data_IF_915312795399
#
_entry.id   IF_915312795399
#
_cell.length_a   1.000
_cell.length_b   1.000
_cell.length_c   1.000
_cell.angle_alpha   90.00
_cell.angle_beta   90.00
_cell.angle_gamma   90.00
#
_symmetry.space_group_name_H-M   'P 1'
#
loop_
_entity.id
_entity.type
_entity.pdbx_description
1 polymer ?
#
# COMPACT_ATOMS: atom_id res chain seq x y z
N UNK A 1 -17.76 6.32 -39.86
CA UNK A 1 -19.48 5.72 -41.43
C UNK A 1 -20.45 5.16 -39.65
N UNK A 2 -21.17 6.10 -39.41
CA UNK A 2 -22.43 5.82 -39.02
C UNK A 2 -23.63 6.93 -39.36
N UNK A 3 -24.76 6.37 -40.35
CA UNK A 3 -25.23 7.29 -40.85
C UNK A 3 -26.64 7.93 -40.10
N UNK A 4 -26.61 9.56 -40.46
CA UNK A 4 -27.92 10.15 -39.54
C UNK A 4 -29.19 9.56 -40.55
N UNK A 5 -30.31 8.91 -39.92
CA UNK A 5 -31.72 8.31 -40.88
C UNK A 5 -32.54 9.55 -40.19
N UNK A 6 -32.52 10.51 -41.28
CA UNK A 6 -33.37 11.48 -40.78
C UNK A 6 -35.16 11.03 -41.95
N UNK A 7 -35.53 10.32 -40.87
CA UNK A 7 -36.98 10.36 -41.28
C UNK A 7 -37.58 11.35 -41.22
N UNK A 8 -38.63 12.00 -42.88
CA UNK A 8 -39.41 12.72 -43.05
C UNK A 8 -40.53 12.25 -43.34
N UNK A 9 -41.66 12.31 -41.76
CA UNK A 9 -42.88 12.07 -41.41
C UNK A 9 -44.06 13.07 -42.36
N UNK A 10 -44.33 13.11 -43.73
CA UNK A 10 -45.27 13.44 -44.12
C UNK A 10 -46.79 13.57 -43.39
N UNK A 11 -47.15 14.56 -43.00
CA UNK A 11 -47.91 14.95 -42.24
C UNK A 11 -49.22 15.14 -43.41
N UNK A 12 -50.51 14.36 -43.49
CA UNK A 12 -51.72 14.08 -44.26
C UNK A 12 -52.62 14.64 -43.25
N UNK A 13 -53.09 15.34 -42.88
CA UNK A 13 -54.12 16.08 -41.63
C UNK A 13 -55.49 15.47 -42.80
N UNK A 14 -56.37 14.65 -42.10
CA UNK A 14 -57.87 13.92 -42.85
C UNK A 14 -58.94 14.44 -41.49
N UNK A 15 -59.48 16.06 -42.18
CA UNK A 15 -60.21 16.43 -41.37
C UNK A 15 -61.94 15.26 -41.52
N UNK A 16 -61.90 14.79 -40.58
CA UNK A 16 -63.41 13.99 -40.11
C UNK A 16 -64.21 14.97 -39.24
N UNK A 17 -64.90 15.07 -39.91
CA UNK A 17 -66.20 15.75 -39.35
C UNK A 17 -66.74 14.99 -38.49
N UNK A 18 -66.95 15.26 -37.09
CA UNK A 18 -67.62 13.97 -35.94
C UNK A 18 -68.78 14.96 -36.13
N UNK A 19 -70.11 14.17 -36.37
CA UNK A 19 -71.18 14.59 -36.21
C UNK A 19 -71.95 13.75 -34.86
N UNK A 20 -72.80 15.14 -34.39
CA UNK A 20 -73.03 14.69 -32.92
C UNK A 20 -73.83 13.20 -33.12
N UNK A 21 -73.47 11.92 -32.35
CA UNK A 21 -74.11 11.00 -32.09
C UNK A 21 -74.24 10.90 -30.69
N UNK A 22 -75.69 10.74 -30.51
CA UNK A 22 -76.97 10.62 -28.99
C UNK A 22 -76.00 10.46 -27.96
N UNK A 23 -75.46 11.11 -27.00
CA UNK A 23 -74.90 9.90 -25.99
C UNK A 23 -76.04 9.47 -25.07
N UNK A 24 -76.38 7.89 -25.69
CA UNK A 24 -76.87 6.85 -24.15
C UNK A 24 -76.09 7.11 -22.99
N UNK A 25 -76.08 8.37 -22.44
CA UNK A 25 -75.01 7.82 -21.47
C UNK A 25 -75.45 6.74 -19.91
N UNK A 26 -74.57 5.84 -20.04
CA UNK A 26 -74.14 4.65 -18.77
C UNK A 26 -73.94 5.72 -17.57
N UNK A 27 -75.26 5.73 -16.43
CA UNK A 27 -75.07 6.23 -15.40
C UNK A 27 -74.12 5.49 -14.56
N UNK A 28 -73.08 5.33 -15.10
CA UNK A 28 -71.94 4.52 -13.81
C UNK A 28 -72.57 5.55 -12.13
N UNK A 29 -73.42 4.16 -11.79
CA UNK A 29 -73.55 4.22 -10.66
C UNK A 29 -72.37 4.42 -9.80
N UNK A 30 -72.18 5.40 -8.72
CA UNK A 30 -70.95 5.51 -7.81
C UNK A 30 -70.12 4.02 -7.02
N UNK A 31 -69.03 4.40 -7.48
CA UNK A 31 -68.50 3.88 -6.82
C UNK A 31 -66.66 3.36 -7.52
N UNK A 32 -65.82 4.02 -7.61
CA UNK A 32 -64.59 3.09 -7.56
C UNK A 32 -65.03 1.72 -7.21
N UNK A 33 -64.51 0.67 -8.31
CA UNK A 33 -64.92 -0.71 -8.38
C UNK A 33 -63.78 -1.28 -6.90
N UNK A 34 -63.97 -2.55 -5.90
CA UNK A 34 -63.34 -2.66 -5.03
C UNK A 34 -62.17 -3.38 -6.02
N UNK A 35 -62.12 -3.84 -7.08
CA UNK A 35 -60.95 -4.24 -8.02
C UNK A 35 -60.08 -3.06 -8.08
N UNK A 36 -60.54 -2.00 -8.46
CA UNK A 36 -60.13 -0.48 -8.92
C UNK A 36 -59.22 -0.26 -7.58
N UNK A 37 -59.89 -0.33 -6.08
CA UNK A 37 -59.46 0.12 -5.16
C UNK A 37 -57.81 -0.69 -4.49
N UNK A 38 -58.47 -2.19 -4.85
CA UNK A 38 -57.38 -3.09 -4.55
C UNK A 38 -56.13 -2.86 -5.39
N UNK A 39 -56.01 -2.54 -6.77
CA UNK A 39 -54.91 -2.35 -7.84
C UNK A 39 -54.63 -1.02 -7.16
N UNK A 40 -55.15 -0.28 -6.84
CA UNK A 40 -54.83 1.23 -5.99
C UNK A 40 -53.65 0.84 -4.80
N UNK A 41 -53.95 0.05 -4.09
CA UNK A 41 -53.57 -0.41 -2.78
C UNK A 41 -52.24 -1.16 -3.38
N UNK A 42 -52.33 -1.69 -4.19
CA UNK A 42 -51.30 -2.62 -4.40
C UNK A 42 -50.49 -1.82 -5.40
N UNK A 43 -50.43 -0.77 -5.98
CA UNK A 43 -49.59 0.20 -7.09
C UNK A 43 -48.90 1.17 -5.59
N UNK A 44 -49.65 1.19 -4.61
CA UNK A 44 -49.17 1.79 -3.52
C UNK A 44 -48.32 1.28 -2.49
N UNK A 45 -48.00 0.31 -2.85
CA UNK A 45 -47.58 -1.10 -1.86
C UNK A 45 -46.46 -1.56 -2.56
N UNK A 46 -46.59 -1.24 -3.78
CA UNK A 46 -45.48 -1.72 -4.89
C UNK A 46 -44.38 -0.47 -4.77
N UNK A 47 -44.67 0.83 -5.09
CA UNK A 47 -43.80 1.69 -4.89
C UNK A 47 -43.42 1.92 -3.42
N UNK A 48 -43.63 1.03 -2.76
CA UNK A 48 -42.99 1.31 -1.14
C UNK A 48 -41.89 -0.25 -1.07
N UNK A 49 -41.92 -1.28 -1.55
CA UNK A 49 -40.97 -2.39 -1.74
C UNK A 49 -39.39 -1.50 -2.31
N UNK A 50 -38.53 -1.98 -1.93
CA UNK A 50 -36.86 -1.55 -2.30
C UNK A 50 -37.17 -2.59 -3.29
N UNK A 51 -36.40 -2.11 -4.47
CA UNK A 51 -35.82 -2.83 -5.42
C UNK A 51 -35.01 -4.12 -4.94
N UNK A 52 -35.03 -5.25 -5.47
CA UNK A 52 -33.73 -6.22 -4.91
C UNK A 52 -32.63 -6.22 -5.64
N UNK A 53 -31.29 -6.27 -5.05
CA UNK A 53 -30.73 -6.02 -5.62
C UNK A 53 -29.88 -7.84 -6.18
N UNK A 54 -30.64 -8.45 -5.58
CA UNK A 54 -30.18 -10.26 -6.16
C UNK A 54 -31.32 -10.75 -5.76
N UNK A 55 -30.96 -12.28 -6.82
CA UNK A 55 -32.14 -13.32 -6.13
C UNK A 55 -31.82 -13.90 -5.08
N UNK A 56 -32.89 -14.31 -3.76
CA UNK A 56 -32.80 -15.09 -2.53
C UNK A 56 -31.37 -16.67 -2.81
N UNK A 57 -30.79 -17.07 -2.01
CA UNK A 57 -29.82 -17.95 -2.07
C UNK A 57 -28.65 -18.36 -3.34
N UNK A 58 -28.89 -17.12 -3.64
CA UNK A 58 -27.78 -17.03 -5.48
C UNK A 58 -26.59 -16.51 -4.38
N UNK A 59 -25.58 -17.55 -4.84
CA UNK A 59 -23.93 -16.99 -4.31
C UNK A 59 -23.17 -16.52 -5.42
N UNK A 60 -22.26 -15.36 -5.78
CA UNK A 60 -21.19 -15.11 -6.42
C UNK A 60 -20.09 -14.76 -5.90
N UNK A 61 -18.95 -14.95 -6.26
CA UNK A 61 -17.52 -14.21 -6.00
C UNK A 61 -17.68 -12.28 -5.31
N UNK A 62 -17.41 -12.12 -4.59
CA UNK A 62 -16.97 -10.94 -3.52
C UNK A 62 -15.61 -11.02 -3.44
N UNK A 63 -15.33 -9.50 -3.63
CA UNK A 63 -14.04 -9.06 -3.09
C UNK A 63 -13.91 -8.02 -2.66
N UNK A 64 -14.68 -8.22 -1.18
CA UNK A 64 -15.06 -6.66 -0.36
C UNK A 64 -14.38 -7.39 1.18
N UNK A 65 -14.24 -6.12 1.74
CA UNK A 65 -13.61 -6.32 3.67
C UNK A 65 -15.07 -6.52 4.33
N UNK A 66 -14.65 -6.89 5.06
CA UNK A 66 -16.34 -6.86 6.47
C UNK A 66 -16.89 -5.35 6.86
N UNK A 67 -15.45 -4.36 6.58
CA UNK A 67 -15.87 -3.21 6.78
C UNK A 67 -16.64 -2.46 5.56
N UNK A 68 -17.08 -3.38 4.09
CA UNK A 68 -17.26 -2.71 2.88
C UNK A 68 -16.32 -2.21 2.37
N UNK A 69 -14.90 -2.19 2.68
CA UNK A 69 -13.53 -1.73 1.97
C UNK A 69 -13.41 -3.01 0.84
N UNK A 70 -13.48 -2.27 -0.53
CA UNK A 70 -13.58 -3.17 -1.82
C UNK A 70 -11.58 -2.67 -2.32
N UNK A 71 -11.12 -3.98 -2.43
CA UNK A 71 -9.58 -3.67 -2.80
C UNK A 71 -9.46 -3.88 -4.67
N UNK A 72 -8.52 -3.59 -5.20
CA UNK A 72 -7.86 -3.24 -6.68
C UNK A 72 -8.16 -4.88 -6.82
N UNK A 73 -8.96 -4.57 -7.97
CA UNK A 73 -9.06 -6.07 -8.59
C UNK A 73 -7.89 -7.16 -9.10
N UNK A 74 -7.39 -6.19 -9.28
CA UNK A 74 -5.25 -6.88 -10.03
C UNK A 74 -4.62 -7.62 -8.72
N UNK A 75 -5.00 -7.08 -7.63
CA UNK A 75 -4.46 -7.94 -6.62
C UNK A 75 -5.12 -9.44 -5.65
N UNK A 76 -6.67 -9.85 -6.80
CA UNK A 76 -6.71 -11.19 -6.41
C UNK A 76 -6.21 -12.50 -6.81
N UNK A 77 -5.79 -13.22 -5.94
CA UNK A 77 -5.23 -14.58 -5.88
C UNK A 77 -3.39 -14.15 -6.30
N UNK A 78 -3.29 -13.12 -5.39
CA UNK A 78 -1.80 -12.38 -5.06
C UNK A 78 -1.18 -12.89 -3.68
N UNK A 79 0.01 -13.20 -3.40
CA UNK A 79 0.60 -13.12 -2.22
C UNK A 79 -0.94 -13.87 -0.54
N UNK A 80 -1.41 -13.56 -0.17
CA UNK A 80 -2.75 -14.06 0.67
C UNK A 80 -4.02 -14.04 0.19
N UNK A 81 -3.77 -12.67 -0.19
CA UNK A 81 -5.59 -11.86 -1.01
C UNK A 81 -6.21 -13.35 -1.87
N UNK A 82 -7.56 -13.38 -1.12
CA UNK A 82 -8.37 -14.74 -1.83
C UNK A 82 -9.96 -13.52 -2.03
N UNK A 83 -10.36 -14.16 -3.22
CA UNK A 83 -11.58 -13.87 -3.11
C UNK A 83 -12.55 -14.67 -2.46
N UNK A 84 -13.54 -14.41 -1.72
CA UNK A 84 -14.68 -14.53 -0.71
C UNK A 84 -15.94 -14.97 -1.47
N UNK A 85 -16.96 -15.44 -0.83
CA UNK A 85 -18.19 -15.48 -1.45
C UNK A 85 -19.33 -14.89 -0.47
N UNK A 86 -20.19 -14.46 -1.10
CA UNK A 86 -21.38 -13.63 -0.72
C UNK A 86 -22.43 -14.22 -1.52
N UNK A 87 -23.89 -14.46 -0.27
CA UNK A 87 -25.18 -15.05 -0.72
C UNK A 87 -26.30 -14.10 -0.60
N UNK A 88 -26.75 -14.03 -1.34
CA UNK A 88 -27.99 -13.40 -1.31
C UNK A 88 -29.19 -13.89 -0.59
N UNK A 89 -29.52 -12.72 0.52
CA UNK A 89 -30.87 -13.06 1.62
C UNK A 89 -32.00 -13.29 0.93
N UNK A 90 -32.95 -13.62 1.92
CA UNK A 90 -34.52 -13.83 1.15
C UNK A 90 -34.86 -12.58 1.23
N UNK A 91 -34.26 -11.44 1.61
CA UNK A 91 -34.89 -9.76 1.42
C UNK A 91 -34.13 -9.75 0.36
N UNK A 92 -33.61 -10.36 -0.84
CA UNK A 92 -32.68 -9.55 -1.80
C UNK A 92 -31.59 -8.61 -1.78
N UNK A 93 -31.04 -9.02 -0.46
CA UNK A 93 -29.88 -8.14 -0.38
C UNK A 93 -28.60 -9.31 -0.09
N UNK A 94 -27.37 -8.43 -1.12
CA UNK A 94 -26.30 -9.10 -0.66
C UNK A 94 -25.76 -9.14 1.20
N UNK A 95 -25.17 -10.94 1.38
CA UNK A 95 -24.80 -10.91 2.62
C UNK A 95 -23.29 -10.06 2.77
N UNK A 96 -22.77 -10.75 3.73
CA UNK A 96 -21.52 -10.54 4.25
C UNK A 96 -20.47 -11.46 3.02
N UNK A 97 -19.54 -10.96 2.57
CA UNK A 97 -18.34 -11.42 2.10
C UNK A 97 -17.39 -12.24 2.88
N UNK A 98 -18.38 -13.82 2.46
CA UNK A 98 -17.31 -14.84 3.53
C UNK A 98 -16.17 -14.95 2.79
N UNK A 99 -14.81 -15.50 3.67
CA UNK A 99 -13.40 -15.92 2.76
C UNK A 99 -12.73 -14.90 2.63
N UNK A 100 -13.20 -13.83 1.94
CA UNK A 100 -12.28 -12.58 1.11
C UNK A 100 -11.26 -12.31 2.43
N UNK A 101 -9.74 -12.60 1.60
CA UNK A 101 -9.15 -12.03 2.19
C UNK A 101 -8.06 -10.62 1.31
N UNK A 102 -8.02 -9.56 2.32
CA UNK A 102 -8.01 -8.33 1.24
C UNK A 102 -6.53 -7.92 1.44
N UNK A 103 -5.69 -6.67 0.81
CA UNK A 103 -4.66 -6.13 0.94
C UNK A 103 -4.65 -5.65 2.43
N UNK A 104 -3.28 -6.20 2.94
CA UNK A 104 -2.68 -5.61 4.12
C UNK A 104 -1.76 -4.80 3.90
N UNK A 105 -0.97 -4.29 5.18
CA UNK A 105 0.32 -3.22 5.03
C UNK A 105 1.48 -4.23 5.16
N UNK A 106 1.95 -4.36 4.47
CA UNK A 106 3.50 -5.27 3.72
C UNK A 106 4.36 -5.38 5.30
N UNK A 107 4.67 -6.22 5.49
CA UNK A 107 5.66 -6.34 7.13
C UNK A 107 6.74 -7.46 6.53
N UNK A 108 7.77 -7.94 6.86
CA UNK A 108 9.30 -8.32 6.76
C UNK A 108 8.47 -10.38 7.33
N UNK A 109 8.22 -10.83 6.74
CA UNK A 109 7.20 -12.19 7.07
C UNK A 109 7.82 -13.07 6.08
N UNK A 110 8.46 -13.11 4.56
CA UNK A 110 8.25 -13.57 3.75
C UNK A 110 7.04 -13.44 2.64
N UNK A 111 6.06 -12.77 2.88
CA UNK A 111 4.70 -13.08 2.53
C UNK A 111 4.19 -11.61 1.86
N UNK A 112 3.39 -11.80 0.59
CA UNK A 112 2.88 -10.99 -0.12
C UNK A 112 1.43 -10.57 0.37
N UNK A 113 1.58 -9.15 1.32
CA UNK A 113 0.71 -8.79 2.41
C UNK A 113 -0.02 -7.63 2.10
N UNK A 114 0.08 -7.17 1.31
CA UNK A 114 -0.52 -5.95 0.30
C UNK A 114 -0.70 -6.91 -1.19
N UNK A 115 -0.38 -7.69 -1.86
CA UNK A 115 -0.64 -8.42 -2.55
C UNK A 115 -0.39 -7.49 -3.69
N UNK A 116 0.58 -6.99 -3.96
CA UNK A 116 1.19 -6.34 -5.49
C UNK A 116 1.79 -7.39 -5.64
N UNK A 117 2.51 -8.25 -5.39
CA UNK A 117 2.93 -9.09 -6.57
C UNK A 117 4.94 -9.39 -6.29
N UNK A 118 5.14 -8.20 -5.10
CA UNK A 118 6.47 -8.16 -4.85
C UNK A 118 6.14 -8.86 -3.46
N UNK A 119 7.26 -9.56 -2.74
CA UNK A 119 7.47 -9.88 -1.45
C UNK A 119 8.45 -9.41 -0.62
N UNK A 120 7.82 -8.59 0.67
CA UNK A 120 8.55 -8.39 1.57
C UNK A 120 9.29 -6.85 1.21
N UNK A 121 8.18 -6.18 0.42
CA UNK A 121 8.48 -4.69 -0.31
C UNK A 121 8.32 -3.67 0.96
N UNK A 122 8.58 -3.68 2.11
CA UNK A 122 8.01 -2.82 3.16
C UNK A 122 8.91 -1.36 2.53
N UNK A 123 8.32 -0.31 2.99
CA UNK A 123 8.51 1.24 2.73
C UNK A 123 10.19 1.18 3.25
N UNK A 124 10.81 2.04 2.74
CA UNK A 124 12.64 2.09 3.72
C UNK A 124 13.22 0.67 3.31
N UNK A 125 12.65 -0.11 2.09
CA UNK A 125 13.53 -1.49 1.96
C UNK A 125 14.20 -1.04 0.44
N UNK A 126 15.81 -1.42 0.36
CA UNK A 126 16.55 -1.10 -0.71
C UNK A 126 17.20 0.32 -0.53
N UNK A 127 17.08 1.36 0.55
CA UNK A 127 17.99 1.92 0.76
C UNK A 127 19.38 2.01 0.46
N UNK A 128 20.09 2.63 0.69
CA UNK A 128 21.61 2.66 1.14
C UNK A 128 21.62 2.84 2.23
N UNK A 129 22.62 2.22 2.89
CA UNK A 129 22.83 1.90 4.75
C UNK A 129 24.70 1.32 4.97
N UNK A 130 24.86 1.81 6.26
CA UNK A 130 26.35 1.68 6.46
C UNK A 130 26.28 1.10 7.78
N UNK A 131 27.36 -0.04 8.05
CA UNK A 131 27.27 -0.65 9.28
C UNK A 131 28.90 -0.89 9.62
N UNK A 132 29.32 -1.37 10.31
CA UNK A 132 30.69 -1.29 11.14
C UNK A 132 31.07 -0.11 11.36
N UNK A 133 32.57 -0.11 12.20
CA UNK A 133 33.57 1.42 12.30
C UNK A 133 34.78 1.67 12.39
N UNK A 134 35.43 2.43 12.23
CA UNK A 134 36.86 2.60 11.36
C UNK A 134 37.21 2.03 9.83
N UNK A 135 37.76 1.04 9.77
CA UNK A 135 38.03 0.36 8.96
C UNK A 135 37.28 -0.52 8.05
N UNK A 136 36.38 -1.25 9.39
CA UNK A 136 34.96 -2.50 9.12
C UNK A 136 33.93 -1.61 8.87
N UNK A 137 33.99 -0.37 8.15
CA UNK A 137 32.68 0.60 7.55
C UNK A 137 32.38 -0.42 6.15
N UNK A 138 31.33 -0.94 5.85
CA UNK A 138 30.63 -1.34 4.95
C UNK A 138 29.24 -0.90 4.85
N UNK A 139 29.40 -0.43 3.08
CA UNK A 139 28.26 -0.07 2.38
C UNK A 139 27.23 -1.37 1.74
N UNK A 140 26.01 -1.32 2.29
CA UNK A 140 24.67 -2.13 1.35
C UNK A 140 23.71 -1.65 1.26
N UNK A 141 22.39 -2.28 1.04
CA UNK A 141 21.51 -1.74 0.92
C UNK A 141 20.16 -2.08 2.20
N UNK A 142 19.68 -2.02 2.68
CA UNK A 142 18.20 -2.13 3.58
C UNK A 142 17.69 -3.31 2.93
N UNK A 143 17.39 -4.43 3.83
CA UNK A 143 16.29 -5.20 3.38
C UNK A 143 15.76 -6.01 4.45
N UNK A 144 14.82 -7.02 3.99
CA UNK A 144 13.50 -7.02 4.74
C UNK A 144 14.35 -8.44 5.99
N UNK A 145 14.26 -8.08 6.99
CA UNK A 145 14.90 -9.34 7.86
C UNK A 145 13.36 -10.33 8.72
N UNK A 146 13.36 -11.14 8.10
CA UNK A 146 11.85 -12.11 8.22
C UNK A 146 11.85 -12.75 9.98
N UNK A 147 12.95 -12.59 10.72
CA UNK A 147 13.54 -13.07 12.34
C UNK A 147 13.16 -11.85 12.84
N UNK A 148 13.60 -10.96 12.80
CA UNK A 148 13.32 -9.85 13.25
C UNK A 148 11.61 -8.54 12.81
N UNK A 149 11.40 -9.35 11.84
CA UNK A 149 10.72 -8.43 11.53
C UNK A 149 10.45 -6.86 10.78
N UNK A 150 11.77 -6.82 11.00
CA UNK A 150 12.38 -5.05 10.90
C UNK A 150 12.85 -5.16 9.39
N UNK A 151 12.98 -3.90 8.53
CA UNK A 151 14.20 -3.29 7.74
C UNK A 151 15.49 -3.56 8.11
N UNK A 152 16.51 -4.06 7.95
CA UNK A 152 17.73 -3.87 8.54
C UNK A 152 18.87 -3.66 7.50
N UNK A 153 19.84 -3.54 7.58
CA UNK A 153 21.35 -3.38 6.78
C UNK A 153 21.51 -4.48 5.99
N UNK A 154 21.46 -4.64 5.03
CA UNK A 154 21.99 -6.05 4.24
C UNK A 154 23.48 -6.14 4.33
N UNK A 155 24.36 -5.70 4.43
CA UNK A 155 25.43 -5.26 4.81
C UNK A 155 26.05 -5.88 5.78
N UNK A 156 27.21 -6.82 5.37
CA UNK A 156 28.30 -6.95 6.51
C UNK A 156 29.51 -5.92 6.70
N UNK A 157 29.96 -5.88 8.25
CA UNK A 157 31.11 -4.97 8.38
C UNK A 157 32.44 -6.06 7.71
N UNK A 158 33.36 -4.93 7.54
CA UNK A 158 34.73 -5.96 7.27
C UNK A 158 35.05 -6.86 8.81
N UNK A 159 35.58 -7.67 7.94
CA UNK A 159 36.59 -8.20 9.65
C UNK A 159 37.48 -7.10 10.37
N UNK A 160 37.78 -7.44 11.45
CA UNK A 160 38.35 -6.66 12.33
C UNK A 160 40.02 -7.28 12.38
N UNK A 161 41.24 -5.85 12.07
CA UNK A 161 42.51 -6.46 11.87
C UNK A 161 43.04 -5.53 13.04
N UNK A 162 44.75 -6.23 13.29
CA UNK A 162 45.45 -5.93 14.43
C UNK A 162 45.65 -4.48 13.60
N UNK A 163 45.04 -3.39 14.80
CA UNK A 163 46.02 -2.06 14.98
C UNK A 163 47.14 -1.85 13.83
N UNK A 164 47.10 -0.55 13.40
CA UNK A 164 48.55 -0.12 13.11
C UNK A 164 48.40 1.10 13.54
N UNK A 165 49.47 1.87 13.37
CA UNK A 165 49.52 3.65 13.94
C UNK A 165 49.11 4.27 12.55
N UNK A 166 47.96 4.40 12.19
CA UNK A 166 47.36 4.88 10.90
C UNK A 166 46.26 5.97 11.06
N UNK A 167 46.03 6.33 12.52
CA UNK A 167 45.16 7.28 12.89
C UNK A 167 43.55 6.87 12.50
N UNK A 168 43.57 5.22 11.93
CA UNK A 168 42.47 4.45 11.47
C UNK A 168 42.20 3.84 12.59
N UNK A 169 40.77 3.24 12.98
CA UNK A 169 40.33 1.85 14.17
C UNK A 169 40.13 0.90 12.83
N UNK A 170 41.09 0.27 13.31
CA UNK A 170 41.59 -0.65 12.21
C UNK A 170 41.00 -2.30 13.09
N UNK A 171 41.20 -2.34 14.15
CA UNK A 171 40.50 -3.53 14.90
C UNK A 171 39.07 -3.11 15.09
N UNK A 172 38.15 -1.91 15.06
CA UNK A 172 36.70 -1.76 15.13
C UNK A 172 36.19 -1.55 16.51
N UNK A 173 37.33 -1.56 17.46
CA UNK A 173 36.81 -2.08 19.08
C UNK A 173 36.01 -0.24 19.22
N UNK A 174 36.26 0.70 18.26
CA UNK A 174 35.54 2.45 18.83
C UNK A 174 36.63 3.37 19.26
N UNK A 175 37.84 2.55 19.41
CA UNK A 175 39.32 3.30 19.74
C UNK A 175 39.95 3.38 18.60
N UNK A 176 40.93 4.61 18.16
CA UNK A 176 41.97 4.88 17.49
C UNK A 176 43.18 4.20 18.10
N UNK A 177 43.76 3.85 17.01
CA UNK A 177 45.98 3.51 17.61
C UNK A 177 45.44 3.37 19.15
N UNK A 178 44.42 2.03 19.87
CA UNK A 178 44.87 1.98 21.29
C UNK A 178 45.59 0.32 21.48
N UNK A 179 46.12 -0.10 20.31
CA UNK A 179 47.12 -1.18 20.64
C UNK A 179 48.31 -0.68 21.43
N UNK A 180 49.22 -1.16 22.05
CA UNK A 180 50.42 -1.34 23.07
C UNK A 180 51.69 -1.36 21.84
N UNK A 181 51.58 -1.72 20.82
CA UNK A 181 52.44 -1.27 19.52
C UNK A 181 52.82 -0.44 19.09
N UNK A 182 51.82 0.62 19.09
CA UNK A 182 51.34 2.00 18.79
C UNK A 182 52.20 2.98 20.12
N UNK A 183 52.31 2.60 21.24
CA UNK A 183 52.76 3.58 22.26
C UNK A 183 54.38 3.16 22.72
N UNK A 184 54.90 2.85 21.77
CA UNK A 184 56.43 2.47 21.98
C UNK A 184 57.23 3.29 21.10
N UNK A 185 56.83 3.79 20.12
CA UNK A 185 57.78 4.98 19.09
C UNK A 185 57.57 6.60 19.54
N UNK A 186 57.02 6.92 20.99
CA UNK A 186 57.21 8.31 21.21
C UNK A 186 57.11 8.67 22.83
N UNK A 187 57.42 7.30 23.55
CA UNK A 187 57.56 7.65 25.17
C UNK A 187 59.32 7.68 25.79
N UNK A 188 59.89 7.65 25.08
CA UNK A 188 61.04 7.79 25.86
C UNK A 188 62.51 8.26 24.68
N UNK A 189 62.66 9.74 24.74
CA UNK A 189 63.56 10.89 24.21
C UNK A 189 64.33 10.12 22.61
N UNK A 190 63.79 9.64 21.85
CA UNK A 190 64.83 10.06 20.62
C UNK A 190 63.17 10.53 19.18
N UNK A 191 63.49 11.13 18.48
CA UNK A 191 65.01 11.91 18.25
C UNK A 191 63.80 12.76 16.89
N UNK A 192 63.04 13.81 17.07
CA UNK A 192 62.83 14.90 16.14
C UNK A 192 64.06 16.04 16.41
N UNK A 193 64.98 16.24 15.00
CA UNK A 193 65.47 16.79 14.63
C UNK A 193 65.92 18.68 15.52
N UNK A 194 66.92 18.73 15.69
CA UNK A 194 66.70 20.10 16.24
C UNK A 194 66.11 21.23 15.71
N UNK A 195 64.83 21.98 16.19
CA UNK A 195 63.63 22.36 15.60
C UNK A 195 62.27 22.19 15.00
N UNK A 196 62.20 20.52 15.20
CA UNK A 196 61.02 20.20 14.80
C UNK A 196 60.19 19.29 16.36
N UNK A 197 58.41 19.83 16.55
CA UNK A 197 57.55 19.61 17.22
C UNK A 197 56.77 18.08 16.75
N UNK A 198 56.90 17.58 18.45
CA UNK A 198 55.89 16.32 17.94
C UNK A 198 54.50 16.56 18.36
N UNK A 199 53.53 16.91 16.59
CA UNK A 199 51.85 16.75 16.68
C UNK A 199 51.91 15.89 16.45
N UNK A 200 50.60 14.91 17.05
CA UNK A 200 49.65 14.11 16.31
C UNK A 200 51.40 13.05 15.66
N UNK A 201 51.89 12.31 16.24
CA UNK A 201 53.13 11.47 15.81
C UNK A 201 53.99 11.79 14.85
N UNK A 202 53.47 12.75 14.14
CA UNK A 202 54.47 13.88 12.95
C UNK A 202 55.82 15.10 13.59
N UNK A 203 56.99 14.42 13.52
CA UNK A 203 57.50 15.72 13.75
C UNK A 203 57.42 16.62 12.23
N UNK A 204 57.14 17.77 12.99
CA UNK A 204 56.59 19.09 12.08
C UNK A 204 57.42 20.28 12.13
N UNK A 205 57.82 21.29 11.37
CA UNK A 205 58.90 22.28 11.30
C UNK A 205 57.99 22.98 12.30
N UNK A 206 59.29 23.65 13.90
CA UNK A 206 58.54 24.29 14.50
C UNK A 206 59.98 25.19 15.52
N UNK A 207 59.90 26.41 15.69
CA UNK A 207 60.52 26.72 16.22
C UNK A 207 60.13 26.99 17.76
N UNK A 208 60.83 26.57 18.94
CA UNK A 208 61.02 26.22 19.89
C UNK A 208 60.70 27.67 20.50
N UNK A 209 59.50 28.39 20.81
CA UNK A 209 58.86 29.38 21.07
C UNK A 209 59.18 29.19 22.67
N UNK A 210 60.53 29.94 23.18
CA UNK A 210 60.69 29.75 24.53
C UNK A 210 61.98 28.84 25.09
N UNK A 211 63.00 29.86 25.00
CA UNK A 211 63.66 28.94 26.34
C UNK A 211 64.79 30.57 26.24
N UNK A 212 64.62 31.54 27.38
CA UNK A 212 65.59 32.44 27.45
C UNK A 212 66.86 32.30 28.55
#
# INVERSE_FOLDING_TARGET
MRESVRSRGLALTLTLAFTAGFGVGCTTSKGVSEVDKELAKARKQAGKREAAECYPTNKEPCYVGADGATAAEDTINRGICLEGMRVCDDKGKWGACEGAVLPATELCNNIDDDCDGEIDNVEGTGADCEVGIGACRSTGFTVCDPQSGEVVCGATPQDPRPEVCNNIDDDCNGEVDDQLECAFECLVGADCDDGELCLNRVCVPGDCLNDE
#
